data_IF_066839415288
#
_entry.id   IF_066839415288
#
_cell.length_a   1.000
_cell.length_b   1.000
_cell.length_c   1.000
_cell.angle_alpha   90.00
_cell.angle_beta   90.00
_cell.angle_gamma   90.00
#
_symmetry.space_group_name_H-M   'P 1'
#
loop_
_entity.id
_entity.type
_entity.pdbx_description
1 polymer ?
#
# COMPACT_ATOMS: atom_id res chain seq x y z
N UNK A 1 16.22 12.81 -52.96
CA UNK A 1 16.91 12.74 -52.01
C UNK A 1 15.81 13.88 -50.63
N UNK A 2 14.83 13.16 -50.12
CA UNK A 2 13.84 13.66 -48.85
C UNK A 2 14.11 13.16 -47.64
N UNK A 3 14.67 13.39 -46.71
CA UNK A 3 14.95 13.06 -45.44
C UNK A 3 13.55 13.22 -44.42
N UNK A 4 13.18 12.30 -44.13
CA UNK A 4 12.28 12.13 -43.29
C UNK A 4 12.45 12.75 -41.33
N UNK A 5 12.19 14.34 -41.81
CA UNK A 5 11.96 15.07 -40.41
C UNK A 5 10.58 14.65 -39.83
N UNK A 6 10.33 14.07 -39.88
CA UNK A 6 8.45 13.52 -39.13
C UNK A 6 8.53 13.46 -37.56
N UNK A 7 9.51 12.07 -37.56
CA UNK A 7 9.65 11.09 -36.61
C UNK A 7 10.20 11.83 -35.54
N UNK A 8 10.93 12.81 -35.05
CA UNK A 8 11.40 13.49 -33.54
C UNK A 8 10.03 14.25 -32.80
N UNK A 9 9.39 15.05 -34.35
CA UNK A 9 8.20 15.78 -33.33
C UNK A 9 7.07 15.15 -32.63
N UNK A 10 7.23 13.75 -33.04
CA UNK A 10 6.01 13.02 -32.50
C UNK A 10 6.44 12.89 -30.58
N UNK A 11 7.84 12.40 -30.54
CA UNK A 11 8.33 11.94 -29.66
C UNK A 11 8.03 12.97 -28.27
N UNK A 12 8.47 14.52 -28.96
CA UNK A 12 8.55 15.23 -27.90
C UNK A 12 7.20 16.01 -27.85
N UNK A 13 5.98 15.75 -28.28
CA UNK A 13 4.57 15.99 -27.54
C UNK A 13 4.22 14.97 -26.74
N UNK A 14 4.78 13.43 -26.45
CA UNK A 14 4.29 12.12 -26.12
C UNK A 14 4.92 12.58 -24.45
N UNK A 15 6.47 13.28 -24.51
CA UNK A 15 7.02 13.58 -23.16
C UNK A 15 6.36 14.97 -22.79
N UNK A 16 5.81 15.95 -23.64
CA UNK A 16 5.58 16.96 -23.15
C UNK A 16 3.90 16.90 -22.59
N UNK A 17 3.16 15.65 -23.36
CA UNK A 17 1.42 15.22 -22.41
C UNK A 17 1.83 14.75 -21.47
N UNK A 18 2.88 13.61 -21.16
CA UNK A 18 3.17 12.72 -20.27
C UNK A 18 3.25 13.68 -18.91
N UNK A 19 4.21 14.61 -18.87
CA UNK A 19 4.80 15.80 -18.39
C UNK A 19 4.20 16.70 -17.19
N UNK A 20 2.96 17.37 -18.59
CA UNK A 20 1.39 17.88 -18.39
C UNK A 20 0.56 17.35 -16.99
N UNK A 21 0.70 15.68 -17.65
CA UNK A 21 -0.61 14.62 -16.81
C UNK A 21 -0.26 14.47 -15.32
N UNK A 22 1.54 14.06 -15.74
CA UNK A 22 1.70 14.41 -14.05
C UNK A 22 1.71 15.15 -13.13
N UNK A 23 1.83 16.62 -13.60
CA UNK A 23 1.80 17.74 -12.91
C UNK A 23 0.27 17.93 -12.37
N UNK A 24 -0.55 17.87 -13.51
CA UNK A 24 -2.10 17.74 -13.27
C UNK A 24 -2.38 17.04 -12.02
N UNK A 25 -2.21 15.81 -12.40
CA UNK A 25 -2.21 14.84 -11.07
C UNK A 25 -1.68 14.99 -9.65
N UNK A 26 -0.60 15.77 -9.81
CA UNK A 26 0.47 16.14 -8.58
C UNK A 26 -0.89 17.28 -7.87
N UNK A 27 -1.43 18.18 -8.53
CA UNK A 27 -1.82 19.45 -8.26
C UNK A 27 -2.97 18.76 -7.31
N UNK A 28 -3.84 17.84 -8.24
CA UNK A 28 -5.49 17.32 -8.26
C UNK A 28 -5.27 16.55 -6.77
N UNK A 29 -4.07 15.42 -6.50
CA UNK A 29 -3.85 15.32 -5.46
C UNK A 29 -3.39 15.98 -4.01
N UNK A 30 -2.34 17.46 -4.55
CA UNK A 30 -2.63 18.50 -3.24
C UNK A 30 -3.79 18.48 -2.78
N UNK A 31 -4.69 19.56 -3.19
CA UNK A 31 -6.08 20.14 -3.47
C UNK A 31 -6.58 18.91 -2.51
N UNK A 32 -6.52 17.94 -2.86
CA UNK A 32 -8.04 16.67 -2.41
C UNK A 32 -7.79 16.46 -0.98
N UNK A 33 -6.38 16.31 -0.56
CA UNK A 33 -5.74 15.90 0.89
C UNK A 33 -5.66 16.82 1.62
N UNK A 34 -5.85 17.80 2.80
CA UNK A 34 -5.36 18.15 3.74
C UNK A 34 -4.51 17.56 4.73
N UNK A 35 -3.53 17.60 4.98
CA UNK A 35 -2.97 18.01 6.11
C UNK A 35 -3.56 18.70 7.47
N UNK A 36 -3.44 18.41 8.63
CA UNK A 36 -4.08 18.91 9.91
C UNK A 36 -3.02 18.25 10.98
N UNK A 37 -3.37 19.46 11.74
CA UNK A 37 -3.11 19.00 13.61
C UNK A 37 -4.11 17.77 13.80
N UNK A 38 -3.55 16.61 14.71
CA UNK A 38 -4.57 15.99 15.21
C UNK A 38 -5.17 16.22 16.35
N UNK A 39 -6.59 16.75 16.08
CA UNK A 39 -7.49 17.39 16.83
C UNK A 39 -8.08 16.05 17.99
N UNK A 40 -8.34 17.03 19.04
CA UNK A 40 -8.63 16.73 20.79
C UNK A 40 -9.45 15.59 20.80
N UNK A 41 -10.23 15.40 19.73
CA UNK A 41 -11.36 14.59 20.05
C UNK A 41 -11.12 13.18 19.27
N UNK A 42 -9.72 13.50 18.39
CA UNK A 42 -9.77 12.07 17.50
C UNK A 42 -8.15 11.20 18.05
N UNK A 43 -7.79 12.14 18.69
CA UNK A 43 -7.16 11.77 20.05
C UNK A 43 -7.45 10.65 20.55
N UNK A 44 -8.06 11.06 21.40
CA UNK A 44 -9.07 10.78 22.70
C UNK A 44 -10.50 8.97 21.87
N UNK A 45 -10.68 9.50 20.41
CA UNK A 45 -11.29 8.30 20.21
C UNK A 45 -10.52 7.20 19.93
N UNK A 46 -9.58 7.54 19.52
CA UNK A 46 -8.12 6.51 18.75
C UNK A 46 -7.40 6.15 19.64
N UNK A 47 -7.13 6.46 21.15
CA UNK A 47 -6.24 6.59 22.37
C UNK A 47 -4.99 7.46 22.09
N UNK A 48 -4.95 8.02 20.85
CA UNK A 48 -3.66 8.38 20.09
C UNK A 48 -2.36 8.98 21.38
N UNK A 49 -1.18 8.10 20.79
CA UNK A 49 -0.48 9.15 21.76
C UNK A 49 0.02 10.39 21.40
N UNK A 50 1.16 11.37 21.75
CA UNK A 50 1.46 12.35 21.56
C UNK A 50 2.09 12.19 20.13
N UNK A 51 3.01 11.17 20.32
CA UNK A 51 3.97 10.89 19.31
C UNK A 51 3.19 11.32 17.71
N UNK A 52 1.75 11.36 17.57
CA UNK A 52 1.14 11.63 16.25
C UNK A 52 0.96 13.50 16.61
N UNK A 53 1.17 14.16 15.63
CA UNK A 53 1.23 15.25 15.38
C UNK A 53 -0.29 15.64 14.26
N UNK A 54 0.30 14.83 12.96
CA UNK A 54 -0.54 15.26 12.23
C UNK A 54 -1.05 14.01 11.40
N UNK A 55 -2.20 14.61 10.35
CA UNK A 55 -3.25 13.73 10.32
C UNK A 55 -3.80 14.29 8.80
N UNK A 56 -3.59 13.53 7.89
CA UNK A 56 -4.74 13.30 6.89
C UNK A 56 -6.16 11.99 7.33
N UNK A 57 -7.01 12.33 6.53
CA UNK A 57 -8.00 11.84 7.03
C UNK A 57 -8.50 11.62 5.68
N UNK A 58 -9.39 10.13 5.62
CA UNK A 58 -10.32 9.84 4.19
C UNK A 58 -11.53 9.02 4.81
N UNK A 59 -12.49 9.89 4.71
CA UNK A 59 -13.91 9.41 5.33
C UNK A 59 -13.42 9.49 6.66
N UNK A 60 -13.97 8.47 7.44
CA UNK A 60 -13.33 8.40 8.88
C UNK A 60 -12.38 7.58 9.20
N UNK A 61 -10.99 7.32 8.44
CA UNK A 61 -9.93 6.44 8.47
C UNK A 61 -9.34 7.82 8.29
N UNK A 62 -8.03 7.75 9.75
CA UNK A 62 -6.95 8.66 9.50
C UNK A 62 -5.61 7.89 9.21
N UNK A 63 -4.63 8.82 8.89
CA UNK A 63 -3.48 8.65 7.92
C UNK A 63 -2.54 9.74 9.31
N UNK A 64 -1.68 8.80 9.99
CA UNK A 64 -0.96 9.62 11.19
C UNK A 64 0.61 9.54 10.88
N UNK A 65 1.13 10.87 11.07
CA UNK A 65 2.34 10.62 11.54
C UNK A 65 2.98 11.96 12.56
N UNK A 66 4.08 11.46 12.92
CA UNK A 66 4.88 12.56 13.89
C UNK A 66 5.23 13.96 13.04
N UNK A 67 5.69 14.91 14.08
CA UNK A 67 6.17 16.23 13.25
C UNK A 67 6.98 16.05 12.26
N UNK A 68 8.09 15.16 12.22
CA UNK A 68 8.92 15.01 11.54
C UNK A 68 8.32 14.56 9.95
N UNK A 69 7.23 14.13 9.80
CA UNK A 69 6.94 13.31 8.81
C UNK A 69 6.60 14.82 7.74
N UNK A 70 6.80 14.01 6.75
CA UNK A 70 6.75 14.96 5.15
C UNK A 70 5.12 14.98 5.46
N UNK A 71 4.50 15.95 4.52
CA UNK A 71 3.35 16.11 4.51
C UNK A 71 2.89 15.51 2.90
N UNK A 72 3.80 15.56 2.24
CA UNK A 72 3.85 15.03 0.74
C UNK A 72 3.18 13.04 0.88
N UNK A 73 3.87 12.71 1.77
CA UNK A 73 3.98 11.37 2.10
C UNK A 73 2.45 11.12 3.00
N UNK A 74 2.14 11.95 4.10
CA UNK A 74 0.89 11.32 4.07
C UNK A 74 -0.14 12.12 2.92
N UNK A 75 0.17 12.65 1.84
CA UNK A 75 -0.78 13.06 0.71
C UNK A 75 -0.81 11.73 0.15
N UNK A 76 0.38 11.53 0.01
CA UNK A 76 0.58 9.82 -1.40
C UNK A 76 -0.08 8.85 -0.33
N UNK A 77 0.22 8.58 0.70
CA UNK A 77 -0.50 7.66 1.33
C UNK A 77 -2.11 7.89 1.37
N UNK A 78 -2.07 8.79 1.51
CA UNK A 78 -4.01 9.18 1.34
C UNK A 78 -4.45 9.02 -0.19
N UNK A 79 -3.75 9.05 -0.82
CA UNK A 79 -3.97 8.73 -2.39
C UNK A 79 -4.52 7.60 -2.51
N UNK A 80 -2.96 6.67 -2.38
CA UNK A 80 -2.74 5.40 -2.53
C UNK A 80 -4.13 4.62 -1.98
N UNK A 81 -4.42 4.87 -0.79
CA UNK A 81 -5.36 3.99 0.17
C UNK A 81 -7.01 4.56 -0.62
N UNK A 82 -6.89 5.84 -1.05
CA UNK A 82 -8.25 6.11 -1.59
C UNK A 82 -8.41 5.38 -2.76
N UNK A 83 -7.26 5.32 -3.72
CA UNK A 83 -7.59 4.36 -5.01
C UNK A 83 -7.71 3.04 -4.73
N UNK A 84 -7.29 2.25 -3.74
CA UNK A 84 -7.64 0.83 -3.60
C UNK A 84 -8.84 1.13 -2.55
N UNK A 85 -9.16 1.36 -2.55
CA UNK A 85 -10.68 1.18 -1.94
C UNK A 85 -11.99 2.11 -2.51
N UNK A 86 -11.58 2.55 -3.44
CA UNK A 86 -12.31 3.69 -4.64
C UNK A 86 -13.68 2.63 -4.69
N UNK A 87 -14.09 1.79 -5.39
CA UNK A 87 -15.17 0.72 -5.21
C UNK A 87 -15.59 0.01 -4.14
N UNK A 88 -15.11 0.28 -2.88
CA UNK A 88 -15.32 -0.57 -1.76
C UNK A 88 -15.20 0.57 -0.48
N UNK A 89 -15.77 1.66 -0.43
CA UNK A 89 -15.27 2.39 0.24
C UNK A 89 -15.62 2.56 1.96
N UNK A 90 -16.39 1.39 2.30
CA UNK A 90 -17.31 0.43 3.14
C UNK A 90 -15.60 -0.14 4.13
N UNK A 91 -14.98 -0.28 3.36
CA UNK A 91 -13.70 -1.04 3.79
C UNK A 91 -12.65 0.28 5.06
N UNK A 92 -12.92 1.32 4.65
CA UNK A 92 -11.96 2.72 5.35
C UNK A 92 -13.36 2.66 6.68
N UNK A 93 -14.69 2.54 6.29
CA UNK A 93 -15.90 2.43 7.94
C UNK A 93 -15.03 1.47 8.60
N UNK A 94 -15.23 0.43 8.13
CA UNK A 94 -14.93 -1.11 8.71
C UNK A 94 -13.67 -1.08 9.42
N UNK A 95 -12.67 -0.56 8.81
CA UNK A 95 -11.32 0.02 9.53
C UNK A 95 -10.89 0.70 10.93
N UNK A 96 -11.92 1.76 10.75
CA UNK A 96 -12.08 3.27 11.46
C UNK A 96 -13.00 2.42 12.44
N UNK A 97 -14.30 1.78 12.59
CA UNK A 97 -14.69 1.13 13.41
C UNK A 97 -13.89 -0.13 14.55
N UNK A 98 -12.57 -0.62 13.69
CA UNK A 98 -12.21 -0.94 14.34
C UNK A 98 -10.86 -0.26 15.04
N UNK A 99 -10.94 0.60 14.85
CA UNK A 99 -9.66 1.82 15.21
C UNK A 99 -8.42 1.84 14.70
N UNK A 100 -8.17 1.08 13.47
CA UNK A 100 -7.07 1.02 12.63
C UNK A 100 -6.65 2.57 12.12
N UNK A 101 -5.83 2.76 12.05
CA UNK A 101 -4.75 3.86 11.53
C UNK A 101 -3.85 3.43 10.32
N UNK A 102 -3.63 4.35 9.60
CA UNK A 102 -2.24 3.99 8.79
C UNK A 102 -1.00 5.32 9.43
N UNK A 103 0.20 4.92 9.98
CA UNK A 103 1.16 5.53 10.57
C UNK A 103 2.40 5.34 9.59
N UNK A 104 2.19 6.75 9.21
CA UNK A 104 3.80 6.87 8.49
C UNK A 104 4.89 7.47 9.17
N UNK A 105 5.97 6.65 8.81
CA UNK A 105 7.00 6.98 9.88
C UNK A 105 7.52 7.91 8.82
N UNK A 106 8.16 9.05 9.53
CA UNK A 106 9.69 9.59 8.70
C UNK A 106 10.74 8.90 8.56
N UNK A 107 11.94 9.10 7.79
CA UNK A 107 13.10 8.51 7.19
C UNK A 107 13.98 7.93 8.60
N UNK A 108 14.15 8.98 9.36
CA UNK A 108 14.78 9.10 10.48
C UNK A 108 14.35 8.10 11.78
N UNK A 109 12.83 8.35 11.58
CA UNK A 109 12.04 7.10 12.66
C UNK A 109 11.92 5.72 12.24
N UNK A 110 11.94 4.73 13.26
CA UNK A 110 11.95 3.59 12.76
C UNK A 110 10.85 2.49 13.72
N UNK A 111 10.49 1.31 13.32
CA UNK A 111 9.33 0.70 13.48
C UNK A 111 9.15 0.85 14.78
N UNK A 112 9.76 0.40 15.81
CA UNK A 112 9.44 0.21 17.72
C UNK A 112 9.54 2.09 18.45
N UNK A 113 9.76 2.93 17.05
CA UNK A 113 9.29 4.09 17.53
C UNK A 113 7.55 4.28 17.42
N UNK A 114 6.75 3.90 16.42
CA UNK A 114 5.69 4.18 16.54
C UNK A 114 4.76 3.29 17.60
N UNK A 115 4.12 4.23 18.56
CA UNK A 115 3.69 3.91 19.75
C UNK A 115 3.12 2.36 19.79
N UNK A 116 2.20 1.79 18.66
CA UNK A 116 1.84 0.41 19.09
C UNK A 116 2.41 -0.66 18.59
N UNK A 117 3.65 -0.02 18.50
CA UNK A 117 4.96 -1.40 18.00
C UNK A 117 5.73 -1.47 19.29
N UNK A 118 5.97 0.28 20.14
CA UNK A 118 6.88 0.13 20.99
C UNK A 118 7.36 -0.76 22.08
N UNK A 119 6.42 -2.26 22.08
CA UNK A 119 7.06 -3.02 22.84
C UNK A 119 6.98 -4.31 22.29
N UNK A 120 7.76 -4.32 20.96
CA UNK A 120 8.48 -5.42 20.01
C UNK A 120 9.91 -5.52 20.37
N UNK A 121 9.89 -6.64 20.65
CA UNK A 121 11.61 -7.22 21.27
C UNK A 121 12.11 -8.13 20.44
N UNK A 122 13.94 -7.76 20.48
CA UNK A 122 13.98 -6.51 20.38
C UNK A 122 14.15 -5.81 19.34
N UNK A 123 14.18 -4.62 20.02
CA UNK A 123 13.71 -3.24 19.05
C UNK A 123 14.85 -3.78 18.02
N UNK A 124 15.86 -3.75 18.19
CA UNK A 124 16.93 -3.79 16.85
C UNK A 124 16.51 -4.66 15.64
N UNK A 125 15.73 -5.71 16.24
CA UNK A 125 15.50 -6.74 15.04
C UNK A 125 14.53 -6.31 14.53
N UNK A 126 13.35 -5.83 14.68
CA UNK A 126 12.32 -5.08 14.05
C UNK A 126 12.68 -3.95 13.22
N UNK A 127 13.72 -2.85 13.99
CA UNK A 127 13.72 -1.60 13.46
C UNK A 127 14.79 -2.07 11.63
N UNK A 128 15.44 -3.38 11.93
CA UNK A 128 16.38 -3.38 10.92
C UNK A 128 15.40 -4.37 9.89
N UNK A 129 14.85 -4.96 10.19
CA UNK A 129 13.69 -6.23 9.72
C UNK A 129 12.65 -5.08 8.76
N UNK A 130 11.79 -4.42 9.04
CA UNK A 130 10.42 -3.86 8.78
C UNK A 130 10.83 -2.33 8.63
N UNK A 131 10.36 -2.05 7.35
CA UNK A 131 10.00 -0.31 7.22
C UNK A 131 8.63 -0.64 6.97
N UNK A 132 7.66 -1.37 7.47
CA UNK A 132 6.21 -1.25 7.38
C UNK A 132 6.01 -2.68 8.04
N UNK A 133 4.18 -2.48 8.94
CA UNK A 133 3.74 -3.60 9.28
C UNK A 133 2.18 -3.50 9.11
N UNK A 134 1.57 -4.63 8.70
CA UNK A 134 -0.18 -4.74 9.20
C UNK A 134 -0.53 -4.21 10.12
N UNK A 135 -2.19 -4.37 10.16
CA UNK A 135 -2.54 -3.78 11.41
C UNK A 135 -3.40 -5.42 11.78
N UNK A 136 -3.22 -5.29 13.36
CA UNK A 136 -3.85 -6.09 13.94
C UNK A 136 -4.87 -5.87 15.14
N UNK A 137 -5.88 -6.66 15.72
CA UNK A 137 -6.85 -6.10 16.86
C UNK A 137 -5.81 -5.64 17.78
N UNK A 138 -4.62 -5.86 18.56
CA UNK A 138 -4.00 -5.88 19.45
C UNK A 138 -2.93 -4.69 19.22
N UNK A 139 -2.54 -4.54 17.87
CA UNK A 139 -1.85 -3.77 17.45
C UNK A 139 -2.77 -2.84 16.02
N UNK A 140 -3.14 -1.87 16.32
CA UNK A 140 -4.41 -1.26 15.06
C UNK A 140 -4.03 0.03 14.82
N UNK A 141 -2.42 -0.22 13.64
CA UNK A 141 -2.06 0.41 13.09
C UNK A 141 -1.11 -0.13 11.74
N UNK A 142 -1.44 0.31 11.11
CA UNK A 142 -0.74 -0.14 9.61
C UNK A 142 0.54 1.08 9.13
N UNK A 143 1.34 0.20 8.91
CA UNK A 143 3.00 1.26 9.06
C UNK A 143 3.29 1.32 7.29
N UNK A 144 4.00 2.57 7.46
CA UNK A 144 5.41 2.37 6.19
C UNK A 144 6.13 3.38 6.60
N UNK A 145 7.53 3.61 6.04
CA UNK A 145 8.16 4.76 5.71
C UNK A 145 7.95 5.62 4.42
N UNK A 146 7.95 6.77 4.91
CA UNK A 146 8.29 8.12 3.65
C UNK A 146 8.92 7.48 2.67
N UNK A 147 10.07 6.96 2.66
CA UNK A 147 10.99 6.93 1.75
C UNK A 147 10.79 6.22 0.91
N UNK A 148 9.82 5.41 1.22
CA UNK A 148 9.20 4.57 0.59
C UNK A 148 7.66 4.79 -0.39
N UNK A 149 7.32 5.77 0.03
CA UNK A 149 5.97 6.68 -0.67
C UNK A 149 6.05 7.74 -1.26
N UNK A 150 7.43 8.14 -1.06
CA UNK A 150 8.43 9.36 -1.93
C UNK A 150 9.00 8.84 -3.09
N UNK A 151 9.89 7.64 -2.77
CA UNK A 151 10.56 7.51 -4.08
C UNK A 151 11.89 7.92 -3.99
N UNK A 152 12.49 7.96 -2.52
CA UNK A 152 13.37 8.69 -1.96
C UNK A 152 15.02 7.26 -2.12
N UNK A 153 16.13 7.96 -2.55
CA UNK A 153 16.75 7.35 -2.69
C UNK A 153 17.66 6.43 -1.65
N UNK A 154 17.24 6.88 -0.23
CA UNK A 154 17.29 5.78 0.99
C UNK A 154 16.23 4.68 1.01
N UNK A 155 15.43 4.71 0.45
CA UNK A 155 14.25 3.49 0.05
C UNK A 155 15.15 2.04 0.05
N UNK A 156 14.74 0.78 0.69
CA UNK A 156 15.50 0.05 0.86
C UNK A 156 14.42 -0.85 -0.19
N UNK A 157 13.03 -0.75 -0.61
CA UNK A 157 12.30 -1.60 -1.17
C UNK A 157 11.87 -1.25 -2.62
N UNK A 158 12.60 -0.13 -2.97
CA UNK A 158 12.74 0.41 -3.98
C UNK A 158 11.72 0.00 -5.50
N UNK A 159 11.28 -0.77 -5.55
CA UNK A 159 10.84 -1.02 -6.56
C UNK A 159 9.48 -1.69 -6.22
N UNK A 160 8.77 -1.98 -5.03
CA UNK A 160 7.69 -2.04 -4.49
C UNK A 160 7.12 -0.88 -3.24
N UNK A 161 5.37 -1.09 -3.58
CA UNK A 161 4.94 -0.11 -2.73
C UNK A 161 4.39 -1.07 -1.22
N UNK A 162 5.35 -0.52 -0.11
CA UNK A 162 5.24 -1.16 1.05
C UNK A 162 3.67 -1.05 1.60
N UNK A 163 3.56 0.31 1.17
CA UNK A 163 2.01 0.63 1.98
C UNK A 163 0.68 -0.26 1.24
N UNK A 164 0.59 -0.25 -0.32
CA UNK A 164 -0.26 -1.31 -0.75
C UNK A 164 -0.04 -2.66 -0.53
N UNK A 165 0.72 -3.21 0.49
CA UNK A 165 1.88 -4.62 0.96
C UNK A 165 0.89 -4.50 2.20
N UNK A 166 1.27 -3.64 3.48
CA UNK A 166 0.30 -3.84 4.56
C UNK A 166 -0.51 -3.38 4.55
N UNK A 167 -1.18 -2.65 3.78
CA UNK A 167 -2.56 -2.34 3.49
C UNK A 167 -3.32 -3.34 2.98
N UNK A 168 -2.81 -3.86 2.09
CA UNK A 168 -3.80 -5.48 2.00
C UNK A 168 -3.96 -6.72 2.99
N UNK A 169 -3.31 -6.78 3.82
CA UNK A 169 -3.13 -7.24 5.44
C UNK A 169 -4.22 -6.33 6.38
N UNK A 170 -4.40 -5.30 5.96
CA UNK A 170 -5.03 -4.35 7.06
C UNK A 170 -6.30 -5.01 6.38
N UNK A 171 -6.75 -4.66 5.55
CA UNK A 171 -8.17 -4.75 4.44
C UNK A 171 -8.38 -6.74 4.73
N UNK A 172 -7.54 -7.71 4.62
CA UNK A 172 -7.85 -8.79 4.61
C UNK A 172 -7.88 -9.24 6.31
N UNK A 173 -7.34 -8.53 7.46
CA UNK A 173 -7.78 -9.10 8.89
C UNK A 173 -8.74 -8.42 9.73
N UNK A 174 -9.05 -6.79 9.26
CA UNK A 174 -9.44 -6.17 9.55
C UNK A 174 -11.19 -5.29 8.87
N UNK A 175 -11.17 -5.38 7.84
CA UNK A 175 -12.27 -5.47 6.93
C UNK A 175 -12.79 -6.18 6.15
N UNK A 176 -12.41 -6.81 5.25
CA UNK A 176 -12.90 -7.81 4.63
C UNK A 176 -13.47 -9.11 5.37
N UNK A 177 -12.60 -9.72 6.08
CA UNK A 177 -13.15 -10.69 7.03
C UNK A 177 -14.18 -10.85 7.74
N UNK A 178 -14.40 -9.12 7.87
CA UNK A 178 -15.84 -9.06 9.18
C UNK A 178 -16.65 -8.54 7.88
N UNK A 179 -16.25 -8.13 6.75
CA UNK A 179 -17.61 -7.76 5.60
C UNK A 179 -18.06 -9.45 5.03
N UNK A 180 -17.10 -9.80 4.91
CA UNK A 180 -17.25 -11.12 4.05
C UNK A 180 -16.78 -12.89 4.76
N UNK A 181 -17.82 -13.20 5.38
CA UNK A 181 -17.39 -14.44 6.16
C UNK A 181 -16.72 -15.76 5.22
N UNK A 182 -17.11 -15.66 4.04
CA UNK A 182 -15.99 -16.69 3.04
C UNK A 182 -15.12 -16.26 2.42
N UNK A 183 -14.32 -15.10 2.61
CA UNK A 183 -13.13 -14.28 2.26
C UNK A 183 -11.96 -15.30 2.97
N UNK A 184 -11.83 -15.50 4.24
CA UNK A 184 -11.12 -16.48 4.31
C UNK A 184 -11.30 -17.93 3.84
N UNK A 185 -11.86 -18.51 3.75
CA UNK A 185 -11.87 -19.26 3.15
C UNK A 185 -11.40 -19.75 1.80
N UNK A 186 -12.42 -18.60 0.73
CA UNK A 186 -11.88 -18.57 -0.08
C UNK A 186 -10.00 -18.60 -0.54
N UNK A 187 -9.84 -17.81 -0.08
CA UNK A 187 -8.50 -17.42 -0.06
C UNK A 187 -7.19 -18.67 0.25
N UNK A 188 -7.78 -19.14 1.70
CA UNK A 188 -7.05 -20.18 2.02
C UNK A 188 -7.16 -21.33 0.51
N UNK A 189 -8.23 -21.59 0.00
CA UNK A 189 -8.53 -22.44 -0.60
C UNK A 189 -7.34 -22.18 -2.26
N UNK A 190 -7.78 -20.64 -2.61
CA UNK A 190 -7.14 -20.70 -3.64
C UNK A 190 -5.51 -20.33 -3.21
N UNK A 191 -4.69 -19.94 -2.44
CA UNK A 191 -3.37 -20.41 -1.64
C UNK A 191 -3.19 -21.96 -1.95
N UNK A 192 -3.98 -23.01 -0.56
CA UNK A 192 -3.38 -24.01 -1.09
C UNK A 192 -3.50 -24.92 -2.78
N UNK A 193 -4.03 -24.35 -3.46
CA UNK A 193 -4.05 -24.93 -4.92
C UNK A 193 -2.76 -24.41 -5.42
N UNK A 194 -2.59 -22.71 -5.69
CA UNK A 194 -1.59 -22.24 -5.82
C UNK A 194 0.08 -22.78 -5.51
N UNK A 195 -0.30 -23.53 -4.60
CA UNK A 195 1.37 -24.05 -3.50
C UNK A 195 1.04 -25.44 -4.03
N UNK A 196 0.14 -26.20 -4.48
CA UNK A 196 0.25 -27.73 -5.37
C UNK A 196 0.50 -27.85 -6.36
N UNK A 197 0.26 -26.54 -6.77
CA UNK A 197 0.60 -26.21 -8.46
C UNK A 197 2.06 -25.67 -8.77
N UNK A 198 2.79 -25.56 -7.66
CA UNK A 198 3.74 -24.75 -7.52
C UNK A 198 4.37 -23.30 -7.84
N UNK A 199 2.70 -22.49 -8.25
CA UNK A 199 2.92 -21.07 -8.57
C UNK A 199 3.81 -20.60 -8.19
N UNK A 200 3.97 -20.17 -7.11
CA UNK A 200 4.84 -19.39 -6.50
C UNK A 200 6.20 -20.28 -5.36
N UNK A 201 6.44 -20.74 -6.14
CA UNK A 201 7.65 -22.37 -5.21
C UNK A 201 8.62 -21.23 -4.70
N UNK A 202 9.25 -21.45 -3.96
CA UNK A 202 10.52 -20.47 -3.12
C UNK A 202 10.22 -19.06 -3.11
N UNK A 203 9.30 -18.49 -3.41
CA UNK A 203 8.59 -17.13 -3.34
C UNK A 203 8.40 -16.72 -1.70
N UNK A 204 8.22 -15.54 -1.36
CA UNK A 204 7.32 -14.95 -0.16
C UNK A 204 6.34 -15.26 -0.30
N UNK A 205 5.49 -15.00 -1.03
CA UNK A 205 3.67 -15.09 -1.39
C UNK A 205 3.71 -16.92 -0.89
N UNK A 206 4.28 -17.81 -0.72
CA UNK A 206 4.85 -19.19 -0.57
C UNK A 206 4.25 -19.07 0.98
N UNK A 207 4.84 -18.37 1.80
CA UNK A 207 4.97 -18.50 3.07
C UNK A 207 3.54 -18.64 4.26
N UNK A 208 2.50 -18.36 3.64
CA UNK A 208 1.56 -18.61 4.17
C UNK A 208 0.35 -17.76 3.39
N UNK A 209 -0.85 -18.06 3.87
CA UNK A 209 -2.15 -16.94 3.24
C UNK A 209 -2.15 -15.90 3.16
N UNK A 210 -1.89 -15.21 4.08
CA UNK A 210 -1.44 -13.91 4.77
C UNK A 210 -0.85 -12.80 3.50
N UNK A 211 0.19 -13.53 3.30
CA UNK A 211 1.74 -13.05 2.24
C UNK A 211 1.22 -13.19 1.46
N UNK A 212 0.71 -14.12 0.86
CA UNK A 212 -0.19 -14.35 -0.68
C UNK A 212 -1.31 -13.64 -0.98
N UNK A 213 -1.68 -12.92 -0.54
CA UNK A 213 -2.83 -12.23 -0.40
C UNK A 213 -1.82 -11.18 -0.45
N UNK A 214 -1.26 -10.72 0.11
CA UNK A 214 -0.40 -9.03 -0.14
C UNK A 214 0.47 -9.00 -1.23
N UNK A 215 1.29 -10.36 -1.97
CA UNK A 215 2.14 -10.26 -2.57
C UNK A 215 0.96 -10.23 -4.28
N UNK A 216 0.04 -10.78 -4.07
CA UNK A 216 -0.87 -10.87 -5.36
C UNK A 216 -1.56 -9.76 -5.10
N UNK A 217 -2.23 -8.94 -4.17
CA UNK A 217 -2.60 -7.54 -4.44
C UNK A 217 -1.44 -6.48 -4.66
N UNK A 218 0.18 -6.24 -4.32
CA UNK A 218 0.91 -5.52 -5.10
C UNK A 218 0.97 -6.16 -6.25
N UNK A 219 1.13 -7.19 -7.02
CA UNK A 219 0.91 -7.54 -8.70
C UNK A 219 -0.22 -7.32 -9.37
N UNK A 220 -1.03 -6.95 -8.43
CA UNK A 220 -2.72 -6.73 -9.03
C UNK A 220 -2.68 -5.27 -9.59
N UNK A 221 -1.66 -4.47 -8.28
CA UNK A 221 -1.46 -3.03 -8.85
C UNK A 221 -0.58 -2.21 -9.30
N UNK A 222 0.16 -3.42 -9.95
CA UNK A 222 1.67 -3.19 -10.92
C UNK A 222 2.83 -2.66 -9.71
N UNK A 223 2.60 -3.08 -8.25
CA UNK A 223 3.68 -2.46 -7.49
C UNK A 223 4.63 -2.99 -6.60
N UNK A 224 4.91 -4.84 -7.11
CA UNK A 224 5.41 -5.64 -6.56
C UNK A 224 6.75 -5.45 -7.50
N UNK A 225 7.63 -6.31 -6.39
CA UNK A 225 8.98 -6.75 -6.86
C UNK A 225 9.17 -7.54 -8.19
N UNK A 226 10.00 -7.73 -9.11
CA UNK A 226 9.97 -8.92 -9.97
C UNK A 226 11.75 -9.47 -9.81
N UNK A 227 11.70 -10.56 -10.45
CA UNK A 227 13.12 -10.88 -10.70
C UNK A 227 13.87 -11.47 -9.54
N UNK A 228 13.53 -11.53 -8.55
CA UNK A 228 13.89 -11.65 -7.64
C UNK A 228 13.85 -12.98 -6.83
N UNK A 229 14.57 -13.87 -6.03
CA UNK A 229 14.72 -15.24 -5.27
C UNK A 229 13.40 -14.39 -4.30
N UNK A 230 12.74 -13.93 -3.49
CA UNK A 230 11.88 -13.45 -3.03
C UNK A 230 10.59 -13.53 -3.13
N UNK A 231 10.49 -12.52 -4.51
CA UNK A 231 9.13 -12.40 -5.25
C UNK A 231 8.74 -12.85 -6.45
N UNK A 232 9.72 -13.46 -6.80
CA UNK A 232 9.83 -14.29 -8.17
C UNK A 232 9.55 -13.32 -9.66
N UNK A 233 8.51 -13.91 -9.88
CA UNK A 233 8.30 -13.37 -11.66
C UNK A 233 6.87 -12.72 -11.72
N UNK A 234 6.11 -12.75 -10.96
CA UNK A 234 4.74 -12.23 -10.75
C UNK A 234 4.25 -10.72 -10.23
N UNK A 235 4.55 -10.00 -10.96
CA UNK A 235 4.63 -8.20 -10.88
C UNK A 235 3.84 -7.51 -11.27
N UNK A 236 3.03 -7.77 -12.34
CA UNK A 236 2.29 -7.39 -12.86
C UNK A 236 0.53 -7.78 -12.59
N UNK A 237 -0.39 -6.93 -13.32
CA UNK A 237 -1.63 -7.74 -13.16
C UNK A 237 -1.70 -8.77 -14.69
N UNK A 238 -1.27 -8.56 -15.53
CA UNK A 238 -1.55 -9.20 -16.73
C UNK A 238 -0.73 -11.03 -16.07
N UNK A 239 0.28 -10.81 -15.95
CA UNK A 239 1.47 -11.90 -15.08
C UNK A 239 0.82 -12.53 -13.81
N UNK A 240 0.26 -11.78 -13.61
CA UNK A 240 -0.99 -12.37 -12.13
C UNK A 240 -2.18 -13.65 -12.80
N UNK A 241 -3.10 -12.04 -13.51
CA UNK A 241 -3.76 -13.29 -14.17
C UNK A 241 -3.52 -14.38 -15.24
N UNK A 242 -2.41 -14.40 -15.29
CA UNK A 242 -2.29 -15.80 -16.47
C UNK A 242 -1.29 -16.86 -15.58
N UNK A 243 -1.41 -16.56 -14.45
CA UNK A 243 -0.25 -17.18 -13.42
C UNK A 243 -1.29 -17.94 -12.74
N UNK A 244 -2.02 -16.82 -11.83
CA UNK A 244 -2.71 -17.65 -10.93
C UNK A 244 -4.25 -17.05 -10.77
N UNK A 245 -5.31 -17.12 -11.73
CA UNK A 245 -6.41 -16.65 -12.17
C UNK A 245 -7.06 -16.99 -11.05
N UNK A 246 -6.94 -17.59 -10.15
CA UNK A 246 -7.98 -17.71 -9.03
C UNK A 246 -8.03 -16.64 -7.83
N UNK A 247 -6.80 -16.22 -7.66
CA UNK A 247 -6.26 -15.16 -6.48
C UNK A 247 -6.71 -13.83 -7.50
N UNK A 248 -6.16 -13.93 -8.71
CA UNK A 248 -6.91 -12.61 -9.65
C UNK A 248 -8.25 -12.51 -9.62
N UNK A 249 -9.14 -13.21 -9.49
CA UNK A 249 -10.22 -13.27 -9.40
C UNK A 249 -10.80 -12.92 -7.92
N UNK A 250 -10.76 -13.55 -7.00
CA UNK A 250 -10.68 -13.17 -6.06
C UNK A 250 -10.24 -11.54 -5.32
N UNK A 251 -9.24 -11.23 -5.84
CA UNK A 251 -8.83 -9.37 -5.74
C UNK A 251 -9.93 -8.73 -6.60
N UNK A 252 -9.90 -9.28 -7.61
CA UNK A 252 -10.89 -8.14 -8.50
C UNK A 252 -12.52 -8.14 -7.68
N UNK A 253 -13.05 -9.43 -7.11
CA UNK A 253 -14.14 -9.41 -6.51
C UNK A 253 -14.00 -8.35 -5.40
N UNK A 254 -12.99 -8.26 -5.02
CA UNK A 254 -12.58 -7.09 -3.52
C UNK A 254 -12.16 -5.68 -3.73
N UNK A 255 -11.33 -5.65 -5.15
CA UNK A 255 -11.04 -4.25 -5.49
C UNK A 255 -11.61 -3.84 -6.08
N UNK A 256 -12.66 -4.39 -7.31
CA UNK A 256 -13.02 -4.50 -8.48
C UNK A 256 -12.23 -4.32 -9.45
N UNK A 257 -13.34 -4.07 -10.71
CA UNK A 257 -12.16 -4.30 -11.91
C UNK A 257 -11.70 -2.74 -12.39
N UNK A 258 -11.31 -1.69 -11.86
CA UNK A 258 -10.33 -0.70 -11.80
C UNK A 258 -9.01 -0.87 -12.88
N UNK A 259 -8.82 0.33 -13.84
CA UNK A 259 -7.92 0.70 -14.40
C UNK A 259 -7.01 1.35 -13.93
N UNK A 260 -6.49 1.73 -12.70
CA UNK A 260 -5.50 2.25 -11.45
C UNK A 260 -4.53 1.32 -11.42
N UNK A 261 -3.50 1.56 -12.06
CA UNK A 261 -2.19 0.92 -11.40
C UNK A 261 -1.47 2.01 -10.86
N UNK A 262 -0.62 1.31 -9.80
CA UNK A 262 0.63 2.06 -9.33
C UNK A 262 1.38 2.47 -10.07
N UNK A 263 2.24 4.05 -10.39
CA UNK A 263 3.50 4.18 -11.20
C UNK A 263 4.28 4.91 -10.29
N UNK A 264 5.25 4.23 -10.32
CA UNK A 264 6.76 4.16 -9.30
C UNK A 264 7.26 5.58 -9.71
N UNK A 265 7.22 6.56 -8.67
CA UNK A 265 7.95 7.93 -8.35
C UNK A 265 9.38 7.56 -8.74
N UNK A 266 9.94 7.67 -9.66
CA UNK A 266 11.42 8.20 -9.91
C UNK A 266 12.09 9.39 -9.97
#
# INVERSE_FOLDING_TARGET
IFMNSGCHLYSLWILLLLGIQSQVNTFAKEERFQVTLVAPEIREHLQLDDFYQKRVAIRNFSILGSSKVSEYALKEAAYLIAQMTSNHPEYLNKLAENKVRFSVMARDEFTTDIPEHADMSPAVFWDKRARGLGATHSRPSVSCGEENLLGLKSDPYKKENILIHEFAHALHGMAINDLDTQFQTKLIHCYEQAIAEEIWKGTYAATNPSEYWAEAVQSWFDCNRANDREHGTIDTREELIQADPRIAELIEEKFGDQDWRYVHIS
#
